data_IF_003335076392
#
_entry.id   IF_003335076392
#
_cell.length_a   1.000
_cell.length_b   1.000
_cell.length_c   1.000
_cell.angle_alpha   90.00
_cell.angle_beta   90.00
_cell.angle_gamma   90.00
#
_symmetry.space_group_name_H-M   'P 1'
#
loop_
_entity.id
_entity.type
_entity.pdbx_description
1 polymer ?
#
# COMPACT_ATOMS: atom_id res chain seq x y z
N UNK A 1 -4.91 6.18 -28.11
CA UNK A 1 -4.45 6.59 -26.87
C UNK A 1 -3.75 8.14 -25.97
N UNK A 2 -3.99 9.03 -25.60
CA UNK A 2 -3.83 10.27 -25.50
C UNK A 2 -2.26 10.18 -24.87
N UNK A 3 -1.25 10.35 -25.28
CA UNK A 3 -0.22 10.43 -24.44
C UNK A 3 0.01 11.35 -23.31
N UNK A 4 -0.97 12.52 -23.33
CA UNK A 4 -0.54 13.19 -22.03
C UNK A 4 -1.37 13.01 -21.09
N UNK A 5 -2.72 12.08 -21.10
CA UNK A 5 -3.22 11.70 -20.24
C UNK A 5 -2.70 10.55 -20.23
N UNK A 6 -1.63 9.82 -20.44
CA UNK A 6 -0.81 8.55 -19.63
C UNK A 6 0.27 9.60 -19.01
N UNK A 7 0.71 10.52 -19.46
CA UNK A 7 1.79 11.32 -18.85
C UNK A 7 1.44 11.96 -17.09
N UNK A 8 0.49 12.19 -17.42
CA UNK A 8 -0.90 13.19 -16.16
C UNK A 8 -0.74 12.15 -15.09
N UNK A 9 -1.85 10.44 -15.72
CA UNK A 9 -1.95 9.96 -14.50
C UNK A 9 -0.91 9.09 -14.22
N UNK A 10 1.00 9.29 -14.59
CA UNK A 10 1.77 9.21 -14.49
C UNK A 10 2.43 10.33 -13.29
N UNK A 11 1.92 11.52 -13.75
CA UNK A 11 2.13 12.42 -12.52
C UNK A 11 1.40 12.29 -11.07
N UNK A 12 0.05 11.65 -11.54
CA UNK A 12 -0.38 11.89 -10.31
C UNK A 12 -1.01 10.05 -9.27
N UNK A 13 0.21 9.79 -9.81
CA UNK A 13 -0.02 8.64 -8.80
C UNK A 13 -1.07 6.92 -9.14
N UNK A 14 -2.17 7.40 -10.36
CA UNK A 14 -3.14 6.75 -10.42
C UNK A 14 -3.38 5.91 -11.57
N UNK A 15 -3.36 4.87 -11.30
CA UNK A 15 -3.45 3.96 -12.42
C UNK A 15 -4.50 4.47 -13.56
N UNK A 16 -4.05 4.35 -14.59
CA UNK A 16 -4.94 4.56 -16.35
C UNK A 16 -6.12 3.88 -15.70
N UNK A 17 -7.28 4.43 -16.14
CA UNK A 17 -8.42 3.83 -16.49
C UNK A 17 -8.27 3.02 -17.63
N UNK A 18 -8.96 0.99 -16.68
CA UNK A 18 -8.69 0.31 -17.89
C UNK A 18 -7.19 -0.58 -17.45
N UNK A 19 -6.34 0.48 -16.86
CA UNK A 19 -4.79 -0.51 -16.52
C UNK A 19 -5.29 -2.12 -16.25
N UNK A 20 -4.68 -2.95 -17.32
CA UNK A 20 -5.24 -4.12 -16.60
C UNK A 20 -3.93 -4.95 -16.07
N UNK A 21 -4.18 -5.42 -14.63
CA UNK A 21 -3.64 -5.75 -13.49
C UNK A 21 -2.93 -7.63 -13.97
N UNK A 22 -2.20 -7.79 -13.51
CA UNK A 22 -1.88 -9.12 -13.49
C UNK A 22 -2.85 -10.25 -13.54
N UNK A 23 -3.53 -11.60 -13.89
CA UNK A 23 -4.41 -12.45 -13.30
C UNK A 23 -3.80 -12.92 -12.34
N UNK A 24 -2.74 -13.16 -12.01
CA UNK A 24 -2.12 -13.60 -10.91
C UNK A 24 -2.31 -12.77 -9.77
N UNK A 25 -2.60 -11.51 -9.51
CA UNK A 25 -2.46 -9.97 -8.46
C UNK A 25 -3.81 -11.20 -7.20
N UNK A 26 -4.44 -11.75 -7.50
CA UNK A 26 -5.94 -12.01 -6.77
C UNK A 26 -5.10 -13.48 -6.00
N UNK A 27 -3.81 -14.00 -6.22
CA UNK A 27 -3.57 -15.03 -5.27
C UNK A 27 -2.49 -14.89 -4.95
N UNK A 28 -1.65 -13.65 -5.41
CA UNK A 28 -0.25 -13.02 -4.93
C UNK A 28 -0.79 -12.53 -3.60
N UNK A 29 -2.11 -11.71 -3.69
CA UNK A 29 -2.62 -10.62 -2.49
C UNK A 29 -3.59 -11.50 -1.35
N UNK A 30 -3.84 -12.70 -2.05
CA UNK A 30 -4.23 -13.75 -0.78
C UNK A 30 -2.91 -14.16 0.20
N UNK A 31 -2.24 -15.03 -0.34
CA UNK A 31 -1.22 -15.03 0.06
C UNK A 31 -0.39 -14.48 0.97
N UNK A 32 0.06 -12.97 0.28
CA UNK A 32 0.64 -11.98 1.25
C UNK A 32 -0.40 -11.53 2.39
N UNK A 33 -1.81 -11.37 2.17
CA UNK A 33 -2.35 -11.22 3.60
C UNK A 33 -2.45 -12.12 4.61
N UNK A 34 -2.58 -13.52 4.06
CA UNK A 34 -2.36 -15.04 4.44
C UNK A 34 -1.07 -14.97 5.46
N UNK A 35 -0.16 -14.40 5.04
CA UNK A 35 1.71 -14.38 5.41
C UNK A 35 1.50 -13.23 6.39
N UNK A 36 1.26 -12.53 6.13
CA UNK A 36 1.17 -10.84 7.03
C UNK A 36 -0.29 -10.25 6.75
N UNK A 37 -0.93 -10.90 8.45
CA UNK A 37 -2.62 -10.34 8.30
C UNK A 37 -2.69 -9.31 9.55
N UNK A 38 -1.44 -8.36 9.38
CA UNK A 38 -1.73 -7.46 9.86
C UNK A 38 -1.06 -6.11 9.55
N UNK A 39 -1.90 -4.83 9.77
CA UNK A 39 -1.02 -3.28 9.45
C UNK A 39 0.16 -3.38 10.10
N UNK A 40 1.53 -3.24 8.43
CA UNK A 40 2.41 -3.19 9.17
C UNK A 40 2.90 -1.65 10.08
N UNK A 41 1.76 -0.85 9.92
CA UNK A 41 1.83 0.45 11.11
C UNK A 41 1.46 0.60 12.19
N UNK A 42 0.18 -0.05 12.52
CA UNK A 42 -1.09 0.36 13.91
C UNK A 42 -0.76 -1.24 14.10
N UNK A 43 -0.59 -2.33 13.41
CA UNK A 43 -0.96 -3.60 13.91
C UNK A 43 -2.44 -4.08 14.04
N UNK A 44 -3.12 -3.53 13.12
CA UNK A 44 -4.74 -3.87 13.10
C UNK A 44 -5.09 -5.25 12.55
N UNK A 45 -6.14 -5.94 12.63
CA UNK A 45 -6.60 -6.46 11.79
C UNK A 45 -7.55 -6.43 10.95
N UNK A 46 -7.63 -5.81 11.10
CA UNK A 46 -9.17 -5.16 10.55
C UNK A 46 -8.60 -4.10 9.23
N UNK A 47 -9.80 -4.59 8.29
CA UNK A 47 -9.74 -3.80 6.93
C UNK A 47 -8.17 -4.10 6.53
N UNK A 48 -7.39 -4.63 6.54
CA UNK A 48 -6.28 -5.12 5.84
C UNK A 48 -6.26 -5.01 4.23
N UNK A 49 -5.35 -4.34 3.96
CA UNK A 49 -5.22 -4.00 2.66
C UNK A 49 -3.64 -4.84 2.04
N UNK A 50 -3.38 -5.12 0.72
CA UNK A 50 -2.41 -4.77 0.52
C UNK A 50 -1.72 -3.57 -0.21
N UNK A 51 -1.09 -2.80 -0.16
CA UNK A 51 -0.26 -1.69 -0.85
C UNK A 51 0.84 -1.98 -1.38
N UNK A 52 1.09 -1.70 -2.82
CA UNK A 52 2.05 -1.36 -3.50
C UNK A 52 3.10 -0.53 -3.05
N UNK A 53 4.52 -0.48 -2.57
CA UNK A 53 5.38 0.85 -2.46
C UNK A 53 5.33 1.55 -3.34
N UNK A 54 6.43 0.72 -4.81
CA UNK A 54 6.14 1.16 -6.27
C UNK A 54 4.66 0.71 -6.45
N UNK A 55 3.87 1.69 -7.50
CA UNK A 55 2.77 1.42 -7.77
C UNK A 55 2.97 0.95 -9.07
N UNK A 56 2.05 0.17 -9.50
CA UNK A 56 2.14 -0.92 -10.02
C UNK A 56 1.99 -0.36 -11.78
N UNK A 57 1.48 0.88 -12.11
CA UNK A 57 1.37 1.32 -13.44
C UNK A 57 2.49 2.32 -13.46
N UNK A 58 3.45 2.41 -12.54
CA UNK A 58 4.88 2.74 -13.10
C UNK A 58 5.25 1.74 -13.51
N UNK A 59 5.62 0.39 -12.16
CA UNK A 59 6.16 -0.34 -12.41
C UNK A 59 5.43 -1.91 -12.20
N UNK A 60 4.59 -2.29 -13.64
CA UNK A 60 4.26 -3.43 -13.81
C UNK A 60 5.11 -4.93 -13.47
N UNK A 61 6.17 -4.90 -13.99
CA UNK A 61 6.96 -5.73 -13.57
C UNK A 61 7.12 -5.89 -11.71
N UNK A 62 7.20 -4.87 -11.49
CA UNK A 62 7.14 -5.28 -9.56
C UNK A 62 5.39 -5.69 -9.01
N UNK A 63 4.66 -5.83 -9.90
CA UNK A 63 3.13 -5.68 -9.37
C UNK A 63 3.43 -6.82 -8.65
N UNK A 64 3.69 -8.30 -9.04
CA UNK A 64 3.78 -9.33 -8.12
C UNK A 64 5.15 -9.79 -7.19
N UNK A 65 5.63 -9.14 -6.94
CA UNK A 65 7.10 -9.17 -6.26
C UNK A 65 6.94 -8.60 -4.82
N UNK A 66 7.05 -9.56 -4.12
CA UNK A 66 6.20 -9.31 -2.56
C UNK A 66 7.77 -8.56 -1.74
N UNK A 67 8.31 -8.09 -2.38
CA UNK A 67 9.84 -7.03 -1.89
C UNK A 67 8.35 -5.62 -2.06
N UNK A 68 7.82 -5.79 -2.73
CA UNK A 68 7.65 -4.16 -3.39
C UNK A 68 5.94 -4.15 -2.94
N UNK A 69 5.57 -4.88 -1.82
CA UNK A 69 4.03 -5.12 -0.95
C UNK A 69 4.19 -4.94 0.19
N UNK A 70 3.54 -4.28 1.03
CA UNK A 70 3.12 -4.30 2.27
C UNK A 70 1.36 -4.08 2.46
N UNK A 71 1.55 -4.63 4.01
CA UNK A 71 -0.38 -4.59 4.31
C UNK A 71 -0.27 -3.41 5.38
N UNK A 72 -1.42 -2.33 5.37
CA UNK A 72 -1.89 -1.65 5.85
C UNK A 72 -3.71 -1.68 6.15
N UNK A 73 -3.78 -0.57 6.74
CA UNK A 73 -5.20 -0.93 7.52
C UNK A 73 -6.57 -0.03 6.53
N UNK A 74 -7.19 0.04 6.27
CA UNK A 74 -7.95 1.44 6.18
C UNK A 74 -9.45 1.48 6.92
N UNK A 75 -8.90 1.44 8.35
CA UNK A 75 -10.02 2.04 9.31
C UNK A 75 -10.45 3.06 9.22
N UNK A 76 -12.24 3.01 9.37
CA UNK A 76 -12.68 4.16 9.20
C UNK A 76 -13.71 4.80 10.19
N UNK A 77 -13.09 3.96 11.37
CA UNK A 77 -13.62 4.08 12.66
C UNK A 77 -12.87 3.61 14.44
N UNK A 78 -12.49 4.96 15.10
CA UNK A 78 -11.91 3.82 16.17
C UNK A 78 -10.59 3.50 15.62
N UNK A 79 -9.49 4.22 14.95
CA UNK A 79 -8.28 4.15 14.27
C UNK A 79 -7.94 5.05 12.94
N UNK A 80 -6.54 4.79 12.85
CA UNK A 80 -6.17 6.16 11.46
C UNK A 80 -6.18 4.63 10.37
N UNK A 81 -6.57 5.35 9.08
CA UNK A 81 -6.84 4.62 7.82
C UNK A 81 -4.74 4.52 7.72
N UNK A 82 -3.99 4.02 7.98
CA UNK A 82 -2.60 3.73 7.34
C UNK A 82 -2.67 3.59 6.19
N UNK A 83 -3.23 3.47 5.16
CA UNK A 83 -3.42 2.65 3.96
C UNK A 83 -3.13 4.77 3.20
N UNK A 84 -4.09 5.41 3.65
CA UNK A 84 -4.46 7.14 3.31
C UNK A 84 -2.91 7.58 3.99
N UNK A 85 -2.74 7.47 5.20
CA UNK A 85 -2.17 8.38 5.51
C UNK A 85 -0.40 8.27 5.63
N UNK A 86 -0.37 7.06 5.70
CA UNK A 86 1.06 6.75 5.42
C UNK A 86 1.80 6.23 4.01
N UNK A 87 0.70 5.25 3.45
CA UNK A 87 0.90 4.59 1.78
C UNK A 87 0.80 5.22 0.43
N UNK A 88 -0.22 7.08 1.31
CA UNK A 88 -0.43 7.60 0.39
C UNK A 88 -0.55 9.09 0.30
N UNK A 89 0.31 9.53 1.48
CA UNK A 89 0.27 10.87 2.19
C UNK A 89 -0.75 11.82 2.42
N UNK A 90 -1.73 10.79 2.76
CA UNK A 90 -2.94 11.63 2.91
C UNK A 90 -4.33 11.74 2.08
N UNK A 91 -3.06 11.43 0.31
CA UNK A 91 -4.10 11.54 -0.73
C UNK A 91 -3.72 10.74 -1.70
N UNK A 92 -4.40 9.62 -2.47
CA UNK A 92 -4.76 8.46 -3.14
C UNK A 92 -3.42 8.65 -4.27
N UNK A 93 -3.18 9.72 -4.67
CA UNK A 93 -2.67 10.27 -6.27
C UNK A 93 -0.88 10.24 -5.43
N UNK A 94 -0.69 10.83 -4.34
CA UNK A 94 1.04 10.77 -3.89
C UNK A 94 1.81 9.45 -4.04
N UNK A 95 2.99 9.25 -4.41
CA UNK A 95 3.48 7.95 -3.62
C UNK A 95 4.43 8.41 -2.61
N UNK A 96 4.39 7.51 -1.70
CA UNK A 96 5.20 7.80 -0.56
C UNK A 96 7.05 6.84 -0.84
N UNK A 97 7.95 7.55 -0.92
CA UNK A 97 9.16 7.23 -1.94
C UNK A 97 9.83 6.61 -0.49
N UNK A 98 9.41 7.23 0.84
CA UNK A 98 10.02 6.82 2.32
C UNK A 98 9.03 6.13 2.94
N UNK A 99 8.34 5.09 2.38
CA UNK A 99 7.14 4.15 2.64
C UNK A 99 7.84 3.61 4.12
N UNK A 100 9.01 2.95 3.58
CA UNK A 100 9.47 1.96 4.62
C UNK A 100 10.04 2.77 6.10
N UNK A 101 10.45 3.76 5.46
CA UNK A 101 11.18 4.71 6.89
C UNK A 101 9.79 5.01 7.56
N UNK A 102 8.68 5.56 7.08
CA UNK A 102 7.71 5.88 7.45
C UNK A 102 6.89 5.00 8.35
N UNK A 103 6.90 4.01 7.89
CA UNK A 103 5.85 2.68 8.36
C UNK A 103 6.78 2.43 9.83
N UNK A 104 7.97 2.19 10.06
CA UNK A 104 8.56 2.25 10.87
C UNK A 104 8.77 2.98 12.21
N UNK A 105 8.64 4.33 11.60
CA UNK A 105 8.62 5.64 12.41
C UNK A 105 7.34 5.40 13.29
N UNK A 106 6.17 5.21 12.34
CA UNK A 106 5.08 5.17 12.84
C UNK A 106 4.66 4.09 13.76
N UNK A 107 5.26 2.90 12.94
CA UNK A 107 5.15 1.95 14.23
C UNK A 107 5.40 1.85 15.69
N UNK A 108 6.62 2.85 15.95
CA UNK A 108 6.82 3.02 17.24
C UNK A 108 6.38 4.32 17.63
N UNK A 109 5.17 5.10 17.56
CA UNK A 109 4.16 5.39 18.03
C UNK A 109 3.08 5.14 18.32
N UNK A 110 2.05 4.21 16.76
CA UNK A 110 1.00 3.85 17.51
C UNK A 110 0.91 2.64 16.86
N UNK A 111 1.72 1.64 17.03
CA UNK A 111 2.00 0.10 16.96
C UNK A 111 1.33 -0.39 18.48
N UNK A 112 0.51 -1.46 17.80
CA UNK A 112 0.35 -2.37 19.12
C UNK A 112 1.48 -3.33 19.43
N UNK A 113 2.08 -2.05 20.17
CA UNK A 113 3.21 -2.73 21.13
C UNK A 113 3.06 -4.32 21.53
N UNK A 114 4.01 -5.60 21.10
CA UNK A 114 4.10 -6.18 21.73
C UNK A 114 5.26 -6.17 21.94
N UNK A 115 5.32 -5.25 23.15
CA UNK A 115 6.76 -5.70 23.67
C UNK A 115 6.82 -6.74 24.81
N UNK A 116 6.54 -7.75 24.55
CA UNK A 116 7.33 -8.67 25.89
C UNK A 116 8.84 -8.48 26.00
N UNK A 117 8.20 -7.73 26.79
CA UNK A 117 9.90 -7.38 27.66
C UNK A 117 10.30 -8.55 28.60
#
# INVERSE_FOLDING_TARGET
MDIIKQLTDRMTGKAPKGAKRSPKWRKVRGAFIKKYPRCFVCGSKKKVEVHHKVPFHYRPDLELEEENLTTLCENKKYGINCHLLIGHLGNYTRINAHIEYDMATWRMKIGKYSIKL
#
